data_IF_227440202976
#
_entry.id   IF_227440202976
#
_cell.length_a   1.000
_cell.length_b   1.000
_cell.length_c   1.000
_cell.angle_alpha   90.00
_cell.angle_beta   90.00
_cell.angle_gamma   90.00
#
_symmetry.space_group_name_H-M   'P 1'
#
loop_
_entity.id
_entity.type
_entity.pdbx_description
1 polymer ?
#
# COMPACT_ATOMS: atom_id res chain seq x y z
N UNK A 1 17.82 -4.64 12.88
CA UNK A 1 17.63 -3.23 13.67
C UNK A 1 16.28 -2.66 13.43
N UNK A 2 15.89 -2.38 12.25
CA UNK A 2 13.97 -1.78 11.57
C UNK A 2 12.91 -2.50 12.15
N UNK A 3 13.08 -3.60 13.16
CA UNK A 3 12.02 -4.00 14.09
C UNK A 3 12.32 -3.35 15.09
N UNK A 4 13.66 -3.44 15.87
CA UNK A 4 13.30 -2.95 16.84
C UNK A 4 12.86 -2.06 17.51
N UNK A 5 13.46 -1.07 16.40
CA UNK A 5 13.13 0.42 16.66
C UNK A 5 11.77 0.63 16.62
N UNK A 6 11.05 0.18 16.17
CA UNK A 6 9.34 -0.21 15.85
C UNK A 6 9.14 -0.20 17.27
N UNK A 7 9.13 -1.03 18.28
CA UNK A 7 8.95 -1.67 19.12
C UNK A 7 9.55 -1.15 19.97
N UNK A 8 10.29 -0.34 20.42
CA UNK A 8 10.87 1.15 21.55
C UNK A 8 10.07 1.90 20.99
N UNK A 9 9.98 2.53 19.75
CA UNK A 9 8.85 3.79 19.74
C UNK A 9 7.48 3.52 20.68
N UNK A 10 6.68 2.39 20.42
CA UNK A 10 5.31 2.16 20.34
C UNK A 10 5.40 2.14 21.93
N UNK A 11 6.58 1.25 22.55
CA UNK A 11 6.28 1.61 24.44
C UNK A 11 6.30 2.81 25.11
N UNK A 12 7.48 3.45 24.22
CA UNK A 12 7.73 4.98 24.61
C UNK A 12 6.17 5.65 24.38
N UNK A 13 5.45 5.57 23.71
CA UNK A 13 4.46 7.05 23.19
C UNK A 13 2.86 6.16 24.24
N UNK A 14 2.95 5.05 25.14
CA UNK A 14 2.11 4.56 26.18
C UNK A 14 2.38 4.96 27.03
N UNK A 15 3.68 5.06 27.73
CA UNK A 15 3.86 5.57 28.89
C UNK A 15 4.31 6.79 29.32
N UNK A 16 3.99 7.45 28.45
CA UNK A 16 3.56 9.22 28.54
C UNK A 16 2.08 9.50 28.46
N UNK A 17 1.25 8.66 28.51
CA UNK A 17 -0.41 8.87 28.82
C UNK A 17 -0.65 8.38 30.25
N UNK A 18 0.02 7.71 31.21
CA UNK A 18 0.09 7.53 32.53
C UNK A 18 0.48 7.82 33.62
N UNK A 19 1.28 9.02 33.02
CA UNK A 19 2.04 9.78 33.93
C UNK A 19 1.45 10.80 34.89
N UNK A 20 1.16 10.32 36.26
CA UNK A 20 0.37 10.99 37.34
C UNK A 20 0.66 12.00 36.97
N UNK A 21 -0.38 13.72 37.06
CA UNK A 21 -0.34 14.60 36.67
C UNK A 21 -0.44 15.34 38.03
N UNK A 22 0.74 15.44 38.78
CA UNK A 22 0.52 16.27 40.66
C UNK A 22 -0.17 17.81 40.34
N UNK A 23 -1.71 17.65 40.82
CA UNK A 23 -2.34 18.41 40.80
C UNK A 23 -1.82 19.21 42.27
N UNK A 24 -1.24 20.17 42.18
CA UNK A 24 -1.09 21.54 43.13
C UNK A 24 -2.45 22.10 43.45
N UNK A 25 -3.42 21.50 44.39
CA UNK A 25 -4.40 22.90 44.99
C UNK A 25 -3.62 24.12 45.55
N UNK A 26 -3.95 25.20 44.93
CA UNK A 26 -3.53 26.36 45.13
C UNK A 26 -4.41 26.62 46.68
N UNK A 27 -4.19 27.60 47.20
CA UNK A 27 -5.20 28.26 48.38
C UNK A 27 -6.27 29.08 47.69
N UNK A 28 -7.28 28.86 48.09
CA UNK A 28 -8.31 29.42 46.80
C UNK A 28 -8.52 31.17 47.34
N UNK A 29 -9.02 31.85 46.27
CA UNK A 29 -9.27 32.85 46.41
C UNK A 29 -10.12 33.85 47.99
N UNK A 30 -9.85 34.30 48.58
CA UNK A 30 -10.44 35.14 49.79
C UNK A 30 -12.13 35.31 48.62
N UNK A 31 -12.67 35.38 49.56
CA UNK A 31 -14.27 35.94 49.26
C UNK A 31 -14.56 37.41 49.58
N UNK A 32 -15.46 37.60 49.11
CA UNK A 32 -16.27 39.38 48.83
C UNK A 32 -16.00 40.27 50.53
N UNK A 33 -15.60 39.36 51.56
CA UNK A 33 -15.56 39.45 52.95
C UNK A 33 -13.97 39.43 53.62
N UNK A 34 -13.41 39.05 53.01
CA UNK A 34 -11.95 39.03 52.98
C UNK A 34 -11.30 37.67 53.80
N UNK A 35 -12.14 36.61 53.75
CA UNK A 35 -11.86 35.12 54.37
C UNK A 35 -12.46 34.28 53.50
N UNK A 36 -12.03 32.85 53.86
CA UNK A 36 -12.12 32.23 53.32
C UNK A 36 -12.37 30.55 54.02
N UNK A 37 -13.22 29.51 53.84
CA UNK A 37 -13.39 28.33 54.29
C UNK A 37 -12.04 27.46 54.55
N UNK A 38 -11.30 26.66 54.97
CA UNK A 38 -10.11 25.68 54.80
C UNK A 38 -10.71 24.56 54.59
N UNK A 39 -10.09 24.07 53.66
CA UNK A 39 -10.76 22.50 53.05
C UNK A 39 -9.50 21.84 52.73
N UNK A 40 -8.11 22.72 52.67
CA UNK A 40 -6.60 21.22 52.88
C UNK A 40 -5.54 21.71 53.68
N UNK A 41 -5.12 20.87 54.39
CA UNK A 41 -3.75 21.45 55.43
C UNK A 41 -4.27 21.94 56.61
N UNK A 42 -5.54 22.07 56.75
CA UNK A 42 -5.91 22.64 58.19
C UNK A 42 -5.06 22.93 59.49
N UNK A 43 -5.08 21.45 60.01
CA UNK A 43 -4.17 20.77 60.96
C UNK A 43 -3.24 21.53 61.23
N UNK A 44 -3.04 21.85 59.76
CA UNK A 44 -0.72 22.73 59.91
C UNK A 44 -0.93 23.90 60.11
N UNK A 45 -1.80 24.79 60.10
CA UNK A 45 -2.52 25.97 60.36
C UNK A 45 -3.43 26.35 62.18
N UNK A 46 -3.61 25.20 62.32
CA UNK A 46 -4.26 24.95 63.45
C UNK A 46 -5.59 25.07 63.58
N UNK A 47 -6.48 25.01 62.15
CA UNK A 47 -7.66 24.86 62.31
C UNK A 47 -8.01 23.42 62.34
N UNK A 48 -9.45 23.47 62.21
CA UNK A 48 -10.59 22.47 62.33
C UNK A 48 -10.75 22.51 60.70
N UNK A 49 -11.16 20.93 60.05
CA UNK A 49 -11.32 21.13 58.75
C UNK A 49 -12.75 21.92 58.63
N UNK A 50 -12.96 22.49 57.35
CA UNK A 50 -14.49 23.45 57.19
C UNK A 50 -14.81 24.79 58.16
N UNK A 51 -13.49 24.92 59.02
CA UNK A 51 -13.51 26.23 59.38
C UNK A 51 -13.46 27.27 58.89
N UNK A 52 -13.84 28.68 58.92
CA UNK A 52 -13.67 29.87 58.03
C UNK A 52 -12.85 30.39 58.69
N UNK A 53 -11.75 31.30 58.20
CA UNK A 53 -11.03 32.32 58.66
C UNK A 53 -10.23 33.59 57.99
N UNK A 54 -9.69 34.59 58.70
CA UNK A 54 -9.94 35.79 58.04
C UNK A 54 -8.36 35.61 57.57
N UNK A 55 -7.76 36.74 56.72
CA UNK A 55 -6.77 37.07 56.57
C UNK A 55 -5.66 38.16 57.41
N UNK A 56 -6.85 38.83 57.21
CA UNK A 56 -6.69 40.30 57.13
C UNK A 56 -7.54 41.23 58.82
N UNK A 57 -7.33 41.12 59.96
CA UNK A 57 -8.34 41.62 61.34
C UNK A 57 -9.20 42.56 60.70
N UNK A 58 -9.84 42.66 61.07
CA UNK A 58 -11.07 43.79 60.85
C UNK A 58 -10.80 44.75 62.13
N UNK A 59 -10.27 46.10 61.66
CA UNK A 59 -10.11 47.01 62.79
C UNK A 59 -10.96 46.27 64.37
N UNK A 60 -10.70 46.18 65.45
CA UNK A 60 -11.28 46.59 66.78
C UNK A 60 -12.13 47.57 67.22
N UNK A 61 -13.33 47.96 67.09
CA UNK A 61 -13.67 49.31 67.62
C UNK A 61 -14.65 49.14 68.51
N UNK A 62 -13.58 49.53 69.91
CA UNK A 62 -14.09 49.60 71.23
C UNK A 62 -14.90 50.49 71.23
N UNK A 63 -16.02 51.26 72.23
CA UNK A 63 -17.23 52.39 71.94
C UNK A 63 -16.23 53.54 73.03
N UNK A 64 -16.95 54.72 72.24
CA UNK A 64 -16.76 55.85 73.22
C UNK A 64 -17.83 56.65 71.81
N UNK A 65 -18.74 56.88 73.02
CA UNK A 65 -20.10 58.12 72.94
C UNK A 65 -19.30 59.42 72.28
N UNK A 66 -19.95 59.93 71.62
CA UNK A 66 -20.72 61.45 71.34
C UNK A 66 -20.17 62.33 70.31
N UNK A 67 -20.30 63.38 69.77
CA UNK A 67 -21.86 63.51 69.20
C UNK A 67 -21.68 63.64 67.78
N UNK A 68 -23.00 63.78 66.84
CA UNK A 68 -22.90 63.07 65.58
C UNK A 68 -21.79 64.22 64.80
N UNK A 69 -21.36 63.55 63.25
CA UNK A 69 -20.81 64.57 62.50
C UNK A 69 -21.80 64.98 61.52
N UNK A 70 -22.44 65.88 61.46
CA UNK A 70 -22.92 66.25 60.54
C UNK A 70 -22.92 65.33 59.00
N UNK A 71 -23.69 65.40 58.65
CA UNK A 71 -24.36 64.42 57.30
C UNK A 71 -23.64 65.33 56.19
N UNK A 72 -22.20 65.33 55.96
CA UNK A 72 -21.77 65.72 54.81
C UNK A 72 -22.27 64.70 53.34
N UNK A 73 -22.98 65.57 53.19
CA UNK A 73 -23.90 64.71 51.83
C UNK A 73 -22.42 64.62 51.14
N UNK A 74 -21.41 65.13 50.28
CA UNK A 74 -20.75 64.91 49.74
C UNK A 74 -20.22 63.83 49.63
N UNK A 75 -19.51 63.14 50.95
CA UNK A 75 -18.52 61.75 50.72
C UNK A 75 -19.47 60.13 50.56
N UNK A 76 -20.62 60.28 50.51
CA UNK A 76 -21.94 59.23 50.42
C UNK A 76 -22.09 59.22 48.57
N UNK A 77 -22.09 60.80 48.40
CA UNK A 77 -22.06 60.83 46.74
C UNK A 77 -20.85 60.31 45.73
N UNK A 78 -19.01 60.21 46.96
CA UNK A 78 -18.42 60.12 46.13
C UNK A 78 -18.07 58.67 46.29
N UNK A 79 -18.49 58.10 47.08
CA UNK A 79 -18.66 56.57 47.36
C UNK A 79 -19.64 55.83 45.99
N UNK A 80 -20.58 56.15 46.01
CA UNK A 80 -21.61 56.12 45.22
C UNK A 80 -20.71 56.56 43.26
N UNK A 81 -20.21 57.09 42.89
CA UNK A 81 -19.43 57.46 41.72
C UNK A 81 -18.49 56.74 41.38
N UNK A 82 -17.27 56.45 42.60
CA UNK A 82 -16.13 55.46 42.78
C UNK A 82 -16.95 53.93 42.00
N UNK A 83 -18.17 53.43 42.46
CA UNK A 83 -18.97 52.44 42.71
C UNK A 83 -19.57 52.19 41.17
N UNK A 84 -20.21 53.12 40.95
CA UNK A 84 -20.68 53.11 39.27
C UNK A 84 -19.55 53.73 38.20
N UNK A 85 -18.60 53.97 38.52
CA UNK A 85 -16.89 54.17 38.04
C UNK A 85 -16.35 52.62 37.95
N UNK A 86 -16.55 52.06 39.11
CA UNK A 86 -16.02 50.59 38.83
C UNK A 86 -16.91 49.96 38.27
N UNK A 87 -18.63 49.76 38.34
CA UNK A 87 -19.25 48.62 37.56
C UNK A 87 -19.39 49.22 35.98
N UNK A 88 -19.06 50.53 35.29
CA UNK A 88 -18.76 50.94 33.95
C UNK A 88 -17.29 50.30 33.78
N UNK A 89 -16.66 50.07 34.52
CA UNK A 89 -15.32 49.27 33.93
C UNK A 89 -15.29 48.18 33.90
N UNK A 90 -15.64 46.87 34.75
CA UNK A 90 -16.15 45.96 34.81
C UNK A 90 -17.10 45.97 33.44
N UNK A 91 -18.24 46.04 32.82
CA UNK A 91 -19.52 46.24 32.26
C UNK A 91 -18.32 46.25 31.00
N UNK A 92 -17.30 47.38 30.57
CA UNK A 92 -16.66 47.34 29.57
C UNK A 92 -15.28 46.11 29.49
N UNK A 93 -14.95 45.86 30.45
CA UNK A 93 -13.83 44.59 30.54
C UNK A 93 -14.87 43.53 30.25
N UNK A 94 -15.56 42.92 30.07
CA UNK A 94 -16.44 42.06 30.06
C UNK A 94 -17.10 42.36 28.33
N UNK A 95 -17.38 43.49 27.95
CA UNK A 95 -17.72 43.86 26.92
C UNK A 95 -16.67 43.35 25.53
N UNK A 96 -15.24 43.90 26.49
CA UNK A 96 -13.71 43.34 25.14
C UNK A 96 -13.68 42.16 25.25
N UNK A 97 -13.99 41.29 26.89
CA UNK A 97 -13.95 39.84 26.65
C UNK A 97 -14.53 39.43 25.91
N UNK A 98 -16.13 39.34 25.78
CA UNK A 98 -16.93 38.67 24.85
C UNK A 98 -16.63 39.17 23.54
N UNK A 99 -16.06 40.23 22.95
CA UNK A 99 -15.70 40.58 21.87
C UNK A 99 -14.37 39.59 21.16
N UNK A 100 -13.23 39.59 22.40
CA UNK A 100 -11.93 38.86 21.98
C UNK A 100 -12.54 37.42 21.96
N UNK A 101 -13.63 36.72 22.25
CA UNK A 101 -13.78 35.43 22.62
C UNK A 101 -14.75 35.40 21.14
N UNK A 102 -15.48 35.97 20.50
CA UNK A 102 -15.91 35.69 19.83
C UNK A 102 -14.96 35.89 18.11
N UNK A 103 -13.83 36.76 18.00
CA UNK A 103 -13.30 36.92 17.38
C UNK A 103 -12.24 35.41 17.17
N UNK A 104 -11.68 35.09 18.44
CA UNK A 104 -10.86 33.33 18.69
C UNK A 104 -11.71 32.37 17.93
N UNK A 105 -13.00 32.44 18.09
CA UNK A 105 -13.94 31.45 17.44
C UNK A 105 -13.73 31.81 16.29
N UNK A 106 -14.25 32.85 15.61
CA UNK A 106 -14.21 32.92 13.92
C UNK A 106 -13.11 32.76 13.92
N UNK A 107 -11.48 32.87 14.72
CA UNK A 107 -10.83 32.43 13.90
C UNK A 107 -10.54 31.39 13.57
N UNK A 108 -10.64 30.47 15.07
CA UNK A 108 -10.36 28.57 14.56
C UNK A 108 -12.02 28.18 13.46
N UNK A 109 -13.31 29.17 13.15
CA UNK A 109 -13.64 28.42 12.31
C UNK A 109 -12.97 28.47 11.14
N UNK A 110 -12.51 29.71 10.93
CA UNK A 110 -12.11 29.76 9.08
C UNK A 110 -10.99 28.95 9.49
N UNK A 111 -9.94 28.58 10.61
CA UNK A 111 -9.16 27.65 10.35
C UNK A 111 -9.20 26.40 10.79
N UNK A 112 -10.83 25.75 10.63
CA UNK A 112 -11.34 24.74 10.47
C UNK A 112 -11.60 24.30 9.33
N UNK A 113 -12.34 25.77 8.71
CA UNK A 113 -12.81 25.50 7.35
C UNK A 113 -11.58 25.44 6.15
N UNK A 114 -10.87 26.69 6.89
CA UNK A 114 -9.55 26.54 5.92
C UNK A 114 -8.24 24.62 5.86
N UNK A 115 -9.21 24.06 6.90
CA UNK A 115 -8.40 22.24 7.50
C UNK A 115 -9.43 21.41 5.98
N UNK A 116 -10.66 21.79 6.48
CA UNK A 116 -11.48 20.95 5.37
C UNK A 116 -11.34 21.41 3.97
N UNK A 117 -10.88 22.54 3.74
CA UNK A 117 -11.00 22.61 2.51
C UNK A 117 -9.86 22.05 1.51
N UNK A 118 -8.32 22.17 2.81
CA UNK A 118 -7.43 21.27 2.46
C UNK A 118 -7.23 19.50 2.52
N UNK A 119 -8.00 18.79 2.89
CA UNK A 119 -7.98 17.98 3.33
C UNK A 119 -8.84 17.04 2.63
N UNK A 120 -9.70 17.77 1.73
CA UNK A 120 -11.05 17.66 0.51
C UNK A 120 -9.89 17.65 -0.47
N UNK A 121 -9.47 18.79 -0.61
CA UNK A 121 -8.19 18.82 -1.93
C UNK A 121 -7.30 17.55 -1.73
N UNK A 122 -6.89 17.77 -0.31
CA UNK A 122 -5.77 16.48 -1.07
C UNK A 122 -6.25 14.88 -1.34
N UNK A 123 -7.71 14.56 -0.98
CA UNK A 123 -8.71 13.55 -1.26
C UNK A 123 -8.69 13.10 -2.79
N UNK A 124 -9.60 14.50 -3.20
CA UNK A 124 -10.24 15.05 -4.69
C UNK A 124 -8.77 14.89 -5.56
N UNK A 125 -7.64 15.79 -5.24
CA UNK A 125 -6.53 15.43 -5.89
C UNK A 125 -5.49 14.25 -6.39
N UNK A 126 -5.78 13.67 -5.25
CA UNK A 126 -5.55 11.85 -4.99
C UNK A 126 -6.45 11.00 -6.55
N UNK A 127 -7.54 10.84 -5.90
CA UNK A 127 -8.80 10.45 -6.65
C UNK A 127 -8.58 10.82 -8.09
N UNK A 128 -8.69 11.92 -8.30
CA UNK A 128 -8.59 12.34 -10.02
C UNK A 128 -7.39 12.30 -10.72
N UNK A 129 -5.91 12.12 -9.49
CA UNK A 129 -4.95 12.36 -10.65
C UNK A 129 -4.58 10.93 -11.18
N UNK A 130 -5.25 9.76 -10.34
CA UNK A 130 -5.11 8.46 -10.64
C UNK A 130 -6.47 8.20 -11.70
N UNK A 131 -7.55 9.06 -11.65
CA UNK A 131 -8.53 8.55 -12.57
C UNK A 131 -8.01 9.55 -14.02
N UNK A 132 -7.36 10.90 -13.74
CA UNK A 132 -7.16 11.20 -15.16
C UNK A 132 -6.03 10.87 -16.32
N UNK A 133 -4.69 10.06 -15.10
CA UNK A 133 -4.08 9.25 -15.85
C UNK A 133 -4.42 7.94 -16.45
N UNK A 134 -5.54 7.11 -15.81
CA UNK A 134 -6.07 6.22 -16.74
C UNK A 134 -6.64 6.90 -18.21
N UNK A 135 -7.14 8.15 -17.97
CA UNK A 135 -8.09 8.80 -19.25
C UNK A 135 -6.60 9.07 -20.55
N UNK A 136 -5.67 9.28 -19.51
CA UNK A 136 -4.59 9.90 -20.23
C UNK A 136 -4.64 11.61 -20.43
N UNK A 137 -4.98 12.21 -19.39
CA UNK A 137 -5.14 13.78 -19.50
C UNK A 137 -4.55 13.96 -18.76
N UNK A 138 -3.23 14.96 -18.50
CA UNK A 138 -2.55 15.12 -17.59
C UNK A 138 -2.95 17.17 -17.07
N UNK A 139 -4.09 17.91 -16.58
CA UNK A 139 -4.66 18.55 -16.32
C UNK A 139 -5.29 18.86 -14.73
N UNK A 140 -4.34 19.24 -13.87
CA UNK A 140 -4.91 19.77 -12.79
C UNK A 140 -6.26 20.85 -12.34
N UNK A 141 -5.87 21.68 -13.55
CA UNK A 141 -6.20 23.38 -13.81
C UNK A 141 -7.85 23.37 -13.53
N UNK A 142 -7.85 22.39 -14.71
CA UNK A 142 -10.14 21.83 -14.51
C UNK A 142 -10.69 21.71 -13.38
N UNK A 143 -9.93 20.96 -12.63
CA UNK A 143 -10.39 20.51 -11.16
C UNK A 143 -10.36 21.55 -10.21
N UNK A 144 -9.71 23.15 -10.45
CA UNK A 144 -9.70 23.96 -9.24
C UNK A 144 -10.18 25.22 -8.88
N UNK A 145 -11.15 25.00 -10.50
CA UNK A 145 -11.93 26.54 -10.55
C UNK A 145 -12.97 26.76 -9.50
N UNK A 146 -13.01 27.49 -9.15
CA UNK A 146 -13.55 28.90 -7.84
C UNK A 146 -13.37 27.63 -6.57
N UNK A 147 -12.29 27.11 -6.29
CA UNK A 147 -11.86 27.07 -4.98
C UNK A 147 -11.10 27.79 -4.23
N UNK A 148 -11.23 27.53 -2.74
CA UNK A 148 -10.00 28.10 -1.87
C UNK A 148 -8.37 27.98 -2.48
N UNK A 149 -7.93 28.53 -1.80
CA UNK A 149 -6.47 28.94 -2.28
C UNK A 149 -5.50 27.49 -1.58
N UNK A 150 -6.32 26.87 -0.31
CA UNK A 150 -5.75 26.01 0.20
C UNK A 150 -6.13 24.59 -0.11
N UNK A 151 -7.51 24.46 -0.35
CA UNK A 151 -7.67 23.54 -1.78
C UNK A 151 -6.95 23.23 -3.11
N UNK A 152 -6.80 24.48 -3.57
CA UNK A 152 -6.21 24.25 -4.87
C UNK A 152 -4.62 23.87 -4.56
N UNK A 153 -3.69 24.51 -3.28
CA UNK A 153 -2.44 23.91 -3.36
C UNK A 153 -2.31 22.54 -2.74
N UNK A 154 -3.20 22.30 -1.55
CA UNK A 154 -3.81 20.51 -1.50
C UNK A 154 -3.79 19.91 -2.28
N UNK A 155 -4.65 20.51 -3.63
CA UNK A 155 -5.20 19.44 -4.67
C UNK A 155 -4.38 19.23 -5.63
N UNK A 156 -3.36 20.03 -5.86
CA UNK A 156 -2.25 20.00 -7.21
C UNK A 156 -1.71 19.37 -6.62
N UNK A 157 -1.31 18.93 -5.41
CA UNK A 157 -0.20 18.94 -4.51
C UNK A 157 -0.12 17.34 -4.60
N UNK A 158 -1.55 16.63 -4.12
CA UNK A 158 -1.71 15.41 -4.53
C UNK A 158 -2.07 14.58 -5.68
N UNK A 159 -2.70 15.57 -6.28
CA UNK A 159 -2.89 15.42 -7.80
C UNK A 159 -1.63 14.73 -8.53
N UNK A 160 -0.11 15.57 -8.29
CA UNK A 160 1.45 15.23 -9.28
C UNK A 160 1.54 13.87 -8.48
N UNK A 161 1.48 14.01 -7.10
CA UNK A 161 1.83 12.68 -6.05
C UNK A 161 0.83 11.73 -6.81
N UNK A 162 -0.13 11.56 -6.78
CA UNK A 162 -0.89 10.30 -7.68
C UNK A 162 -0.58 10.08 -8.97
N UNK A 163 -0.51 11.07 -9.69
CA UNK A 163 0.03 10.71 -11.64
C UNK A 163 1.44 10.08 -11.33
N UNK A 164 2.68 10.92 -10.77
CA UNK A 164 4.07 10.16 -10.62
C UNK A 164 3.79 8.76 -10.19
N UNK A 165 3.29 8.53 -9.11
CA UNK A 165 2.64 7.20 -8.71
C UNK A 165 2.83 6.15 -9.65
N UNK A 166 1.55 6.40 -10.39
CA UNK A 166 0.96 6.10 -11.08
C UNK A 166 2.28 5.42 -12.75
N UNK A 167 2.53 6.36 -12.97
CA UNK A 167 3.78 6.74 -13.96
C UNK A 167 4.87 5.47 -13.51
N UNK A 168 5.22 5.23 -12.35
CA UNK A 168 6.31 4.64 -11.68
C UNK A 168 5.67 3.24 -11.89
N UNK A 169 4.20 3.01 -11.21
CA UNK A 169 3.56 1.55 -11.46
C UNK A 169 3.75 0.97 -12.67
N UNK A 170 3.12 1.99 -13.64
CA UNK A 170 3.36 1.64 -15.28
C UNK A 170 4.68 1.21 -15.65
N UNK A 171 5.72 2.20 -15.29
CA UNK A 171 6.88 2.13 -15.75
C UNK A 171 7.68 0.16 -15.58
N UNK A 172 6.85 0.04 -14.09
CA UNK A 172 7.63 -1.22 -13.23
C UNK A 172 7.19 -2.24 -13.88
N UNK A 173 5.89 -2.31 -14.84
CA UNK A 173 4.86 -3.31 -15.06
C UNK A 173 5.01 -3.65 -16.28
N UNK A 174 5.24 -2.14 -17.78
CA UNK A 174 6.00 -2.43 -18.86
C UNK A 174 7.76 -3.11 -18.66
N UNK A 175 8.55 -2.68 -17.90
CA UNK A 175 9.81 -3.20 -17.27
C UNK A 175 9.54 -5.38 -17.22
N UNK A 176 8.76 -5.20 -15.82
CA UNK A 176 8.27 -6.63 -15.62
C UNK A 176 7.85 -7.10 -16.77
N UNK A 177 6.93 -7.03 -17.71
CA UNK A 177 6.85 -7.56 -19.18
C UNK A 177 8.21 -7.98 -20.20
N UNK A 178 8.69 -6.90 -20.38
CA UNK A 178 9.69 -7.17 -21.04
C UNK A 178 11.08 -8.00 -20.69
N UNK A 179 10.70 -8.67 -19.21
CA UNK A 179 11.64 -9.36 -18.40
C UNK A 179 11.11 -10.85 -19.36
N UNK A 180 9.90 -10.71 -18.70
CA UNK A 180 9.26 -11.91 -19.40
C UNK A 180 9.24 -12.05 -20.94
N UNK A 181 9.11 -11.19 -21.52
CA UNK A 181 9.56 -11.49 -23.06
C UNK A 181 11.06 -11.95 -22.98
N UNK A 182 11.74 -11.12 -22.77
CA UNK A 182 13.31 -12.22 -22.93
C UNK A 182 13.81 -13.16 -22.36
N UNK A 183 12.86 -13.43 -20.96
CA UNK A 183 13.18 -15.13 -20.62
C UNK A 183 12.48 -15.78 -21.37
N UNK A 184 10.87 -15.50 -21.89
CA UNK A 184 10.67 -16.52 -23.14
C UNK A 184 11.51 -16.94 -24.14
N UNK A 185 12.04 -15.47 -24.69
CA UNK A 185 12.65 -15.79 -25.74
C UNK A 185 14.21 -16.77 -25.36
N UNK A 186 14.74 -16.53 -24.51
CA UNK A 186 16.10 -17.21 -24.10
C UNK A 186 15.82 -18.55 -23.81
N UNK A 187 14.34 -18.53 -23.18
CA UNK A 187 14.21 -20.43 -22.97
C UNK A 187 14.08 -21.08 -23.87
N UNK A 188 13.25 -20.46 -25.32
CA UNK A 188 13.07 -20.90 -26.64
C UNK A 188 14.17 -21.22 -27.12
N UNK A 189 15.12 -20.50 -27.06
CA UNK A 189 16.48 -20.32 -27.45
C UNK A 189 17.14 -21.47 -27.27
N UNK A 190 17.15 -22.23 -25.65
CA UNK A 190 17.81 -22.72 -25.09
C UNK A 190 19.36 -22.24 -24.44
N UNK A 191 19.13 -20.86 -24.78
CA UNK A 191 20.37 -19.79 -23.91
C UNK A 191 20.60 -19.86 -22.75
N UNK A 192 21.77 -19.51 -22.42
CA UNK A 192 22.18 -19.45 -20.64
C UNK A 192 21.12 -18.65 -20.35
N UNK A 193 21.00 -19.14 -18.73
CA UNK A 193 20.05 -17.92 -18.20
C UNK A 193 20.70 -16.83 -18.06
N UNK A 194 20.02 -15.67 -18.46
CA UNK A 194 20.37 -13.86 -17.92
C UNK A 194 18.82 -13.30 -17.96
N UNK A 195 18.88 -12.96 -16.79
CA UNK A 195 17.96 -12.35 -16.47
C UNK A 195 17.59 -10.64 -17.08
N UNK A 196 19.20 -10.15 -17.35
CA UNK A 196 20.04 -8.89 -17.77
C UNK A 196 19.49 -7.50 -16.07
N UNK A 197 18.15 -7.75 -16.27
CA UNK A 197 17.37 -6.30 -15.37
C UNK A 197 17.62 -6.84 -13.91
N UNK A 198 18.13 -6.72 -12.97
CA UNK A 198 18.32 -7.54 -11.52
C UNK A 198 17.89 -6.87 -10.20
N UNK A 199 17.26 -5.08 -11.02
CA UNK A 199 16.91 -4.21 -9.83
C UNK A 199 15.83 -4.77 -9.00
N UNK A 200 15.24 -5.38 -9.15
CA UNK A 200 14.08 -5.56 -8.82
C UNK A 200 13.70 -7.55 -8.38
N UNK A 201 13.49 -7.91 -7.27
CA UNK A 201 13.47 -9.52 -8.04
C UNK A 201 11.53 -10.24 -8.63
N UNK A 202 11.38 -8.81 -8.76
CA UNK A 202 9.89 -9.29 -9.59
C UNK A 202 10.40 -9.21 -11.20
N UNK A 203 11.40 -8.74 -11.02
CA UNK A 203 11.54 -8.70 -12.84
C UNK A 203 12.51 -9.80 -12.70
N UNK A 204 13.49 -10.41 -11.60
CA UNK A 204 14.31 -11.92 -11.96
C UNK A 204 13.23 -12.89 -12.20
N UNK A 205 12.23 -12.56 -10.95
CA UNK A 205 10.85 -13.94 -11.67
C UNK A 205 10.13 -14.11 -12.45
N UNK A 206 9.72 -12.82 -13.05
CA UNK A 206 9.18 -12.99 -14.33
C UNK A 206 10.12 -13.50 -15.42
N UNK A 207 11.62 -13.02 -15.83
CA UNK A 207 12.22 -13.62 -16.53
C UNK A 207 12.03 -15.31 -16.35
N UNK A 208 12.81 -15.90 -14.78
CA UNK A 208 12.95 -16.78 -14.62
C UNK A 208 11.45 -17.97 -14.94
N UNK A 209 10.24 -17.71 -14.88
CA UNK A 209 9.11 -18.06 -15.04
C UNK A 209 8.91 -18.46 -16.13
N UNK A 210 9.00 -16.92 -17.58
CA UNK A 210 8.89 -17.27 -18.98
C UNK A 210 9.81 -17.71 -19.32
N UNK A 211 11.18 -17.98 -19.01
CA UNK A 211 12.31 -18.90 -19.50
C UNK A 211 11.85 -20.70 -19.21
N UNK A 212 11.31 -20.75 -18.14
CA UNK A 212 10.70 -21.95 -17.92
C UNK A 212 9.80 -22.72 -19.02
N UNK A 213 9.08 -21.31 -19.28
CA UNK A 213 7.70 -21.52 -20.13
C UNK A 213 8.44 -21.66 -21.52
N UNK A 214 9.31 -20.75 -22.19
CA UNK A 214 10.10 -21.10 -23.28
C UNK A 214 10.83 -22.32 -23.26
N UNK A 215 11.15 -22.20 -22.40
CA UNK A 215 12.13 -24.48 -22.24
C UNK A 215 11.39 -25.35 -23.01
N UNK A 216 10.33 -25.49 -21.60
CA UNK A 216 9.58 -26.84 -21.60
C UNK A 216 8.30 -26.65 -23.29
N UNK A 217 8.25 -25.28 -23.66
CA UNK A 217 7.32 -25.38 -25.15
C UNK A 217 8.83 -25.60 -26.34
N UNK A 218 9.74 -25.46 -26.23
CA UNK A 218 10.41 -25.97 -27.31
C UNK A 218 10.97 -27.45 -27.25
N UNK A 219 11.42 -27.66 -25.68
CA UNK A 219 11.33 -29.50 -25.55
C UNK A 219 9.55 -29.99 -26.15
N UNK A 220 8.89 -29.61 -25.90
CA UNK A 220 7.29 -30.26 -26.42
C UNK A 220 7.29 -30.53 -27.85
N UNK A 221 7.89 -29.34 -28.77
CA UNK A 221 7.58 -28.70 -29.93
C UNK A 221 8.67 -30.25 -30.51
N UNK A 222 10.15 -30.10 -30.14
CA UNK A 222 10.64 -30.82 -30.90
C UNK A 222 10.82 -32.60 -30.58
N UNK A 223 9.94 -33.02 -29.00
CA UNK A 223 9.49 -34.30 -29.16
C UNK A 223 8.07 -34.80 -29.54
N UNK A 224 7.84 -33.38 -30.14
CA UNK A 224 6.57 -33.86 -30.82
C UNK A 224 6.94 -34.29 -32.12
N UNK A 225 7.84 -33.38 -32.59
CA UNK A 225 8.45 -33.47 -34.25
C UNK A 225 9.29 -34.46 -34.48
N UNK A 226 9.73 -35.05 -33.08
CA UNK A 226 10.74 -37.09 -33.26
C UNK A 226 9.39 -37.32 -33.25
N UNK A 227 8.16 -37.98 -33.14
CA UNK A 227 7.03 -38.31 -32.69
C UNK A 227 6.26 -38.99 -33.74
N UNK A 228 6.22 -37.52 -34.51
CA UNK A 228 6.22 -37.77 -35.76
C UNK A 228 6.73 -38.15 -37.15
N UNK A 229 7.61 -38.04 -36.73
CA UNK A 229 9.05 -38.37 -37.68
C UNK A 229 8.98 -40.01 -37.63
N UNK A 230 8.99 -40.34 -36.20
CA UNK A 230 8.62 -41.87 -36.01
C UNK A 230 7.70 -42.50 -37.37
N UNK A 231 6.30 -41.72 -37.56
CA UNK A 231 5.67 -42.71 -38.24
C UNK A 231 6.16 -42.25 -40.27
N UNK A 232 6.55 -41.35 -40.06
CA UNK A 232 7.40 -40.89 -41.75
C UNK A 232 8.31 -41.51 -41.94
N UNK A 233 9.61 -42.36 -41.28
CA UNK A 233 11.00 -42.53 -41.44
C UNK A 233 10.59 -43.74 -40.64
N UNK A 234 11.27 -45.06 -41.35
CA UNK A 234 11.52 -46.04 -40.86
C UNK A 234 12.72 -46.18 -39.78
N UNK A 235 14.16 -45.47 -40.27
CA UNK A 235 15.46 -45.41 -38.90
C UNK A 235 15.15 -43.91 -38.70
N UNK A 236 15.77 -43.62 -37.06
CA UNK A 236 15.80 -42.54 -36.39
C UNK A 236 17.11 -41.75 -37.11
N UNK A 237 17.01 -40.98 -38.36
CA UNK A 237 18.01 -40.04 -38.66
C UNK A 237 17.72 -38.64 -37.97
N UNK A 238 18.39 -37.88 -37.24
CA UNK A 238 18.25 -36.77 -36.89
C UNK A 238 18.08 -35.74 -37.26
N UNK A 239 17.33 -34.69 -37.68
CA UNK A 239 17.24 -33.92 -39.05
C UNK A 239 18.49 -32.66 -38.26
N UNK A 240 19.37 -32.08 -39.22
CA UNK A 240 20.18 -31.00 -39.19
C UNK A 240 20.15 -30.04 -37.95
N UNK A 241 18.97 -29.56 -37.48
CA UNK A 241 18.36 -28.59 -36.92
C UNK A 241 17.81 -28.64 -36.00
N UNK A 242 18.25 -30.36 -35.42
CA UNK A 242 18.28 -30.97 -34.08
C UNK A 242 19.48 -31.64 -33.43
N UNK A 243 20.24 -31.74 -35.01
CA UNK A 243 21.81 -32.09 -35.07
C UNK A 243 22.80 -31.25 -33.51
N UNK A 244 22.79 -29.99 -34.19
CA UNK A 244 23.97 -29.35 -33.10
C UNK A 244 23.90 -28.78 -32.15
N UNK A 245 22.50 -29.59 -31.58
CA UNK A 245 22.31 -28.89 -30.00
C UNK A 245 21.63 -30.21 -29.74
N UNK A 246 23.03 -30.54 -28.52
CA UNK A 246 22.79 -31.86 -27.83
C UNK A 246 21.03 -32.19 -27.04
N UNK A 247 21.14 -31.37 -26.58
CA UNK A 247 19.44 -31.10 -25.94
C UNK A 247 18.16 -31.29 -27.17
N UNK A 248 17.97 -30.47 -28.40
CA UNK A 248 17.62 -30.36 -29.22
C UNK A 248 17.36 -32.43 -30.03
N UNK A 249 18.84 -32.36 -30.08
CA UNK A 249 19.13 -34.19 -30.75
C UNK A 249 18.38 -35.25 -29.64
N UNK A 250 18.88 -34.84 -28.09
CA UNK A 250 18.05 -35.85 -27.65
C UNK A 250 16.83 -35.98 -27.00
N UNK A 251 15.69 -34.08 -27.06
CA UNK A 251 14.37 -34.26 -27.33
C UNK A 251 13.64 -35.04 -28.45
N UNK A 252 14.33 -34.78 -29.35
CA UNK A 252 13.93 -35.10 -30.59
C UNK A 252 14.04 -37.04 -30.86
N UNK A 253 15.09 -37.40 -30.48
CA UNK A 253 15.61 -38.86 -30.32
C UNK A 253 14.19 -39.44 -29.39
N UNK A 254 14.03 -38.76 -28.07
CA UNK A 254 13.30 -38.99 -26.80
C UNK A 254 12.05 -39.12 -27.40
N UNK A 255 11.61 -37.86 -28.63
CA UNK A 255 10.08 -38.07 -29.06
C UNK A 255 9.77 -39.45 -30.13
N UNK A 256 11.03 -39.11 -30.89
CA UNK A 256 10.78 -40.57 -32.03
C UNK A 256 10.23 -42.14 -31.23
N UNK A 257 11.38 -42.17 -30.18
CA UNK A 257 11.17 -43.32 -28.95
C UNK A 257 9.81 -43.54 -28.32
N UNK A 258 9.51 -42.43 -28.00
CA UNK A 258 7.76 -42.14 -27.02
C UNK A 258 6.68 -42.80 -27.95
N UNK A 259 6.98 -42.97 -29.76
CA UNK A 259 5.42 -43.31 -30.57
C UNK A 259 5.88 -45.24 -30.34
N UNK A 260 5.09 -45.68 -29.37
CA UNK A 260 4.92 -46.95 -29.31
C UNK A 260 3.86 -47.57 -30.25
N UNK A 261 3.32 -46.92 -31.23
CA UNK A 261 2.71 -47.25 -32.39
C UNK A 261 3.22 -47.96 -33.45
N UNK A 262 4.33 -46.41 -34.01
CA UNK A 262 4.93 -46.29 -34.91
C UNK A 262 5.97 -47.69 -34.60
N UNK A 263 6.37 -48.13 -33.32
CA UNK A 263 7.61 -49.19 -32.90
C UNK A 263 6.72 -50.70 -33.26
N UNK A 264 5.55 -50.59 -32.40
CA UNK A 264 4.81 -52.42 -33.38
C UNK A 264 4.73 -52.38 -34.65
N UNK A 265 4.00 -50.83 -35.22
CA UNK A 265 4.06 -50.77 -36.90
C UNK A 265 5.41 -51.39 -37.84
N UNK A 266 6.21 -51.11 -37.01
CA UNK A 266 7.86 -51.83 -37.43
C UNK A 266 8.22 -53.06 -37.09
N UNK A 267 8.16 -53.64 -36.11
CA UNK A 267 8.11 -54.71 -35.47
C UNK A 267 7.21 -55.89 -35.81
N UNK A 268 6.29 -55.21 -36.37
CA UNK A 268 5.07 -56.19 -36.71
C UNK A 268 5.22 -56.66 -38.30
N UNK A 269 5.71 -55.04 -38.86
CA UNK A 269 6.02 -55.09 -40.38
C UNK A 269 7.09 -56.04 -40.79
N UNK A 270 7.91 -56.26 -39.60
CA UNK A 270 9.70 -56.66 -39.88
C UNK A 270 9.06 -58.06 -39.95
N UNK A 271 8.70 -58.91 -38.52
CA UNK A 271 8.19 -60.15 -38.76
C UNK A 271 7.49 -60.53 -39.80
N UNK A 272 6.52 -60.72 -40.38
CA UNK A 272 6.15 -60.45 -41.90
C UNK A 272 6.52 -60.40 -42.64
N UNK A 273 7.48 -59.41 -42.85
CA UNK A 273 8.68 -59.95 -44.17
C UNK A 273 9.54 -60.96 -43.58
N UNK A 274 10.09 -61.19 -42.65
CA UNK A 274 10.86 -62.47 -42.42
C UNK A 274 10.20 -63.67 -42.63
N UNK A 275 8.90 -63.55 -42.44
CA UNK A 275 8.44 -64.85 -43.04
C UNK A 275 8.15 -65.35 -44.42
N UNK A 276 7.94 -66.49 -44.36
CA UNK A 276 7.97 -67.22 -45.54
C UNK A 276 6.95 -66.78 -46.48
N UNK A 277 6.03 -66.47 -45.91
CA UNK A 277 5.01 -65.89 -46.85
C UNK A 277 4.69 -64.37 -46.81
N UNK A 278 5.59 -63.75 -46.84
CA UNK A 278 6.04 -62.14 -47.07
C UNK A 278 5.66 -61.89 -48.14
N UNK A 279 5.03 -61.93 -49.33
CA UNK A 279 4.61 -61.87 -50.63
C UNK A 279 3.30 -61.07 -49.82
N UNK A 280 2.43 -62.45 -49.52
CA UNK A 280 1.03 -61.45 -49.12
C UNK A 280 1.12 -60.40 -48.21
N UNK A 281 1.48 -60.30 -47.35
CA UNK A 281 1.73 -59.45 -46.06
C UNK A 281 1.59 -57.72 -47.11
N UNK A 282 2.79 -58.22 -47.88
CA UNK A 282 3.09 -56.84 -49.09
C UNK A 282 1.89 -56.09 -49.80
N UNK A 283 1.16 -57.23 -50.18
CA UNK A 283 -0.02 -56.59 -51.01
C UNK A 283 -1.67 -56.16 -50.19
N UNK A 284 -1.63 -56.67 -48.52
CA UNK A 284 -2.26 -56.20 -47.72
C UNK A 284 -1.82 -55.65 -46.27
N UNK A 285 -2.20 -54.75 -46.35
CA UNK A 285 -1.65 -53.83 -45.32
C UNK A 285 -3.45 -54.00 -44.57
N UNK A 286 -2.87 -53.97 -42.78
CA UNK A 286 -4.26 -54.05 -41.91
C UNK A 286 -4.90 -53.47 -41.85
N UNK A 287 -6.72 -52.79 -41.59
CA UNK A 287 -7.40 -51.83 -41.52
C UNK A 287 -6.44 -50.87 -40.42
N UNK A 288 -6.19 -51.07 -39.01
CA UNK A 288 -5.20 -50.76 -38.22
C UNK A 288 -3.49 -50.01 -38.19
N UNK A 289 -3.46 -50.32 -39.74
CA UNK A 289 -1.70 -49.26 -40.05
C UNK A 289 -2.51 -48.47 -41.69
N UNK A 290 -3.62 -48.72 -41.75
CA UNK A 290 -3.59 -48.11 -43.14
C UNK A 290 -3.31 -46.68 -43.26
N UNK A 291 -3.40 -46.14 -42.43
CA UNK A 291 -3.17 -44.27 -41.70
C UNK A 291 -1.27 -44.40 -41.73
N UNK A 292 -0.39 -45.10 -42.06
CA UNK A 292 0.99 -45.70 -41.77
C UNK A 292 1.16 -46.46 -42.44
N UNK A 293 0.39 -46.09 -43.59
CA UNK A 293 0.80 -47.96 -45.02
C UNK A 293 2.12 -48.06 -45.24
N UNK A 294 2.87 -46.99 -45.63
CA UNK A 294 3.95 -46.45 -45.97
C UNK A 294 5.28 -47.50 -45.31
N UNK A 295 5.20 -46.77 -43.35
CA UNK A 295 6.12 -47.48 -42.65
C UNK A 295 6.09 -48.59 -42.53
N UNK A 296 4.47 -49.12 -42.30
CA UNK A 296 4.67 -50.92 -42.86
C UNK A 296 4.90 -51.84 -44.12
N UNK A 297 5.04 -51.33 -45.24
CA UNK A 297 5.51 -51.55 -46.25
C UNK A 297 7.14 -51.21 -46.06
N UNK A 298 7.85 -50.04 -45.96
CA UNK A 298 9.08 -50.36 -45.59
C UNK A 298 9.37 -51.43 -44.21
N UNK A 299 8.52 -51.56 -43.56
CA UNK A 299 9.11 -52.92 -42.35
C UNK A 299 9.22 -53.88 -43.05
N UNK A 300 8.20 -54.33 -43.74
CA UNK A 300 8.07 -55.56 -44.33
C UNK A 300 9.33 -55.81 -45.41
N UNK A 301 9.56 -55.18 -46.26
CA UNK A 301 10.95 -54.96 -46.87
C UNK A 301 12.10 -55.00 -46.40
N UNK A 302 12.03 -54.45 -45.18
CA UNK A 302 13.58 -54.73 -44.02
C UNK A 302 13.70 -55.96 -43.61
N UNK A 303 12.65 -56.51 -43.51
CA UNK A 303 11.88 -57.98 -42.72
C UNK A 303 12.57 -58.78 -44.04
N UNK A 304 12.21 -58.95 -45.37
CA UNK A 304 12.78 -59.45 -46.62
C UNK A 304 14.36 -59.66 -46.67
N UNK A 305 14.89 -58.38 -46.23
CA UNK A 305 16.16 -58.76 -46.94
C UNK A 305 17.04 -59.43 -45.24
N UNK A 306 16.65 -59.46 -44.19
CA UNK A 306 17.06 -59.91 -43.45
C UNK A 306 17.41 -60.93 -43.23
#
# INVERSE_FOLDING_TARGET
MRQQVKKLLLTTSIALLVAPISAYAHPGRTDANGGHTCRTNCEKWGLQYGEYHYHNKPASSSGATSPAPSQNNNSAVEAERQAEAQRKAEEERQRVAEEQRKAEEARKQEEAQRQADMEKGQLEGQKNGETDFKAGKNDAEVHVAGKSDAYKQAFKATYAAAWSLEEQKKTHFEKGKEQAELGEKTGKELAEKNPGNREKEVYVKAYETAYEKGYKSTKKAVEKAGYKYAFENYNLKVPAKYERNELLKKWFTEGFKLNKKAAEIREEGYKKGDSWFSFFYKSFVPSEYKEHKELYEQAIEKGKTA
#
